data_IF_612727053251
#
_entry.id   IF_612727053251
#
_cell.length_a   1.000
_cell.length_b   1.000
_cell.length_c   1.000
_cell.angle_alpha   90.00
_cell.angle_beta   90.00
_cell.angle_gamma   90.00
#
_symmetry.space_group_name_H-M   'P 1'
#
loop_
_entity.id
_entity.type
_entity.pdbx_description
1 polymer ?
#
# COMPACT_ATOMS: atom_id res chain seq x y z
N UNK A 1 -22.01 -16.03 -0.83
CA UNK A 1 -20.85 -16.86 -0.63
C UNK A 1 -19.56 -16.48 -1.70
N UNK A 2 -18.07 -16.79 -1.09
CA UNK A 2 -16.91 -16.73 -2.10
C UNK A 2 -16.65 -14.97 -1.84
N UNK A 3 -15.54 -14.84 -0.95
CA UNK A 3 -15.13 -13.60 -0.90
C UNK A 3 -13.60 -13.46 -0.74
N UNK A 4 -12.60 -12.58 -1.44
CA UNK A 4 -11.32 -12.71 -1.48
C UNK A 4 -11.03 -11.49 -0.62
N UNK A 5 -9.78 -11.82 0.10
CA UNK A 5 -9.10 -11.19 1.30
C UNK A 5 -7.03 -11.23 0.71
N UNK A 6 -6.82 -10.32 0.43
CA UNK A 6 -5.59 -10.15 0.20
C UNK A 6 -5.21 -9.38 1.51
N UNK A 7 -4.21 -10.52 1.93
CA UNK A 7 -3.28 -9.57 3.20
C UNK A 7 -1.94 -8.78 2.54
N UNK A 8 -1.39 -7.74 2.55
CA UNK A 8 -0.40 -6.84 2.46
C UNK A 8 0.27 -6.47 3.36
N UNK A 9 1.42 -6.02 3.76
CA UNK A 9 2.37 -5.39 4.84
C UNK A 9 2.00 -5.94 6.23
N UNK A 10 2.58 -5.36 7.10
CA UNK A 10 2.78 -6.05 8.48
C UNK A 10 2.92 -4.77 9.34
N UNK A 11 1.91 -3.62 9.34
CA UNK A 11 1.77 -2.31 10.26
C UNK A 11 1.49 -2.89 11.47
N UNK A 12 0.77 -3.46 12.41
CA UNK A 12 0.89 -3.73 13.58
C UNK A 12 1.17 -4.64 14.50
N UNK A 13 2.24 -5.29 14.10
CA UNK A 13 2.60 -6.67 14.37
C UNK A 13 2.25 -7.86 13.70
N UNK A 14 3.39 -8.78 13.85
CA UNK A 14 3.12 -10.30 13.02
C UNK A 14 2.06 -11.26 13.15
N UNK A 15 1.44 -10.81 14.41
CA UNK A 15 0.17 -11.62 14.97
C UNK A 15 -0.80 -10.90 15.13
N UNK A 16 -1.51 -12.17 14.52
CA UNK A 16 -3.47 -11.48 15.11
C UNK A 16 -4.36 -13.06 14.89
N UNK A 17 -5.20 -12.96 15.52
CA UNK A 17 -6.42 -13.86 15.48
C UNK A 17 -7.51 -14.15 14.22
N UNK A 18 -7.25 -15.15 13.50
CA UNK A 18 -8.04 -15.42 12.57
C UNK A 18 -9.20 -16.41 11.85
N UNK A 19 -10.20 -16.57 12.03
CA UNK A 19 -11.10 -17.29 12.54
C UNK A 19 -11.76 -17.72 11.33
N UNK A 20 -10.80 -19.92 11.70
CA UNK A 20 -10.98 -20.51 10.55
C UNK A 20 -12.16 -21.07 10.37
N UNK A 21 -13.40 -20.82 11.17
CA UNK A 21 -14.57 -21.41 11.10
C UNK A 21 -15.37 -20.34 10.10
N UNK A 22 -15.06 -19.20 10.12
CA UNK A 22 -15.89 -17.56 9.36
C UNK A 22 -15.41 -18.19 7.84
N UNK A 23 -14.06 -18.70 7.73
CA UNK A 23 -13.19 -18.71 6.39
C UNK A 23 -13.96 -20.03 5.56
N UNK A 24 -14.53 -20.96 6.53
CA UNK A 24 -15.01 -21.96 5.80
C UNK A 24 -16.39 -22.10 5.42
N UNK A 25 -17.32 -20.99 6.43
CA UNK A 25 -18.63 -20.93 6.29
C UNK A 25 -19.04 -19.74 5.38
N UNK A 26 -18.22 -19.52 4.93
CA UNK A 26 -18.31 -18.35 3.52
C UNK A 26 -17.78 -18.57 2.21
N UNK A 27 -16.82 -19.68 2.69
CA UNK A 27 -15.70 -19.63 1.20
C UNK A 27 -14.82 -18.46 1.13
N UNK A 28 -14.12 -18.24 2.33
CA UNK A 28 -13.37 -17.10 2.16
C UNK A 28 -11.59 -17.70 1.58
N UNK A 29 -11.19 -17.01 0.39
CA UNK A 29 -10.07 -17.04 -0.33
C UNK A 29 -9.08 -16.15 0.68
N UNK A 30 -8.60 -16.27 1.90
CA UNK A 30 -7.24 -15.68 2.40
C UNK A 30 -5.80 -15.75 1.67
N UNK A 31 -5.09 -14.75 1.11
CA UNK A 31 -3.98 -14.40 0.34
C UNK A 31 -3.25 -13.80 1.07
N UNK A 32 -1.73 -14.21 1.13
CA UNK A 32 -0.52 -13.44 1.29
C UNK A 32 -0.36 -13.04 0.27
N UNK A 33 -0.16 -11.19 0.20
CA UNK A 33 0.83 -10.54 -1.51
C UNK A 33 1.63 -9.78 -0.96
N UNK A 34 2.97 -9.59 -1.86
CA UNK A 34 3.77 -8.86 -1.46
C UNK A 34 3.58 -8.09 -2.95
N UNK A 35 4.60 -7.68 -3.54
CA UNK A 35 4.63 -6.90 -4.84
C UNK A 35 4.17 -7.89 -5.72
N UNK A 36 3.65 -6.76 -6.80
CA UNK A 36 3.27 -7.72 -8.28
C UNK A 36 4.48 -7.95 -9.15
N UNK A 37 3.82 -8.67 -10.04
CA UNK A 37 4.97 -9.20 -11.34
C UNK A 37 5.29 -7.80 -11.98
N UNK A 38 6.23 -7.86 -13.05
CA UNK A 38 6.36 -6.89 -14.05
C UNK A 38 4.81 -6.29 -14.91
N UNK A 39 4.78 -7.19 -15.52
CA UNK A 39 3.43 -7.65 -15.65
C UNK A 39 2.28 -6.50 -15.34
N UNK A 40 1.89 -7.13 -14.08
CA UNK A 40 0.76 -6.33 -13.43
C UNK A 40 0.78 -4.89 -12.85
N UNK A 41 2.46 -4.58 -12.62
CA UNK A 41 3.34 -3.11 -12.76
C UNK A 41 2.57 -2.29 -14.51
N UNK A 42 2.98 -3.34 -15.55
CA UNK A 42 2.77 -2.39 -16.87
C UNK A 42 1.21 -2.01 -17.02
N UNK A 43 0.44 -3.16 -16.52
CA UNK A 43 -1.15 -3.19 -16.76
C UNK A 43 -1.91 -2.09 -15.97
N UNK A 44 -1.08 -2.11 -14.49
CA UNK A 44 -1.65 -0.75 -13.15
C UNK A 44 -0.76 0.61 -14.22
N UNK A 45 0.20 0.87 -15.02
CA UNK A 45 0.44 2.01 -15.33
C UNK A 45 0.05 2.58 -16.59
N UNK A 46 -0.43 1.39 -17.58
CA UNK A 46 -1.51 1.58 -18.18
C UNK A 46 -2.96 2.44 -18.14
N UNK A 47 -3.30 1.60 -16.94
CA UNK A 47 -4.52 2.24 -16.39
C UNK A 47 -4.49 3.54 -15.26
N UNK A 48 -3.49 3.36 -15.39
CA UNK A 48 -3.04 4.99 -14.99
C UNK A 48 -3.24 6.41 -15.91
N UNK A 49 -2.56 5.82 -17.01
CA UNK A 49 -2.38 6.65 -18.05
C UNK A 49 -3.89 6.82 -18.60
N UNK A 50 -4.87 6.02 -18.77
CA UNK A 50 -5.96 6.14 -19.71
C UNK A 50 -6.80 6.93 -18.72
N UNK A 51 -6.86 6.91 -17.15
CA UNK A 51 -7.44 7.50 -16.41
C UNK A 51 -7.12 8.85 -16.04
N UNK A 52 -6.06 9.38 -16.22
CA UNK A 52 -5.33 10.18 -16.01
C UNK A 52 -5.25 10.10 -14.37
N UNK A 53 -4.85 8.89 -13.39
CA UNK A 53 -5.06 8.78 -12.15
C UNK A 53 -4.01 9.85 -11.38
N UNK A 54 -4.32 10.19 -10.72
CA UNK A 54 -3.03 10.96 -9.78
C UNK A 54 -2.58 10.85 -8.30
N UNK A 55 -1.61 10.72 -7.83
CA UNK A 55 -1.72 10.20 -6.46
C UNK A 55 -1.66 11.42 -5.47
N UNK A 56 -2.54 11.27 -4.39
CA UNK A 56 -2.48 12.04 -3.45
C UNK A 56 -1.34 11.81 -2.45
N UNK A 57 -0.63 13.34 -2.74
CA UNK A 57 0.37 13.87 -2.60
C UNK A 57 0.21 14.66 -0.72
N UNK A 58 0.89 14.20 0.04
CA UNK A 58 0.68 15.00 1.37
C UNK A 58 1.57 16.17 1.65
N UNK A 59 3.01 15.90 1.34
CA UNK A 59 4.06 16.60 1.31
C UNK A 59 5.25 16.41 0.36
N UNK A 60 5.87 17.57 -0.46
CA UNK A 60 7.10 17.46 -0.23
C UNK A 60 7.99 18.24 -0.44
N UNK A 61 8.79 17.71 -0.33
CA UNK A 61 10.37 18.34 0.49
C UNK A 61 11.54 17.68 -0.20
N UNK A 62 12.20 19.27 -0.60
CA UNK A 62 13.74 19.43 -1.33
C UNK A 62 14.46 18.24 -0.81
N UNK A 63 15.04 17.87 -1.88
CA UNK A 63 15.84 16.41 -1.40
C UNK A 63 17.32 16.77 -0.47
N UNK A 64 17.63 17.99 -0.03
CA UNK A 64 18.40 18.52 1.03
C UNK A 64 17.40 18.32 2.71
N UNK A 65 16.54 18.50 2.40
CA UNK A 65 15.02 17.67 4.00
C UNK A 65 15.35 16.23 3.88
N UNK A 66 15.72 15.21 3.06
CA UNK A 66 15.52 13.97 2.91
C UNK A 66 15.46 13.39 4.75
N UNK A 67 16.20 14.57 5.70
CA UNK A 67 16.03 13.82 7.27
C UNK A 67 14.56 13.92 7.68
N UNK A 68 14.04 15.56 7.55
CA UNK A 68 12.91 16.10 8.19
C UNK A 68 11.72 15.42 7.13
N UNK A 69 12.20 15.20 5.76
CA UNK A 69 11.13 13.89 5.54
C UNK A 69 10.93 12.47 6.12
N UNK A 70 12.02 12.38 6.40
CA UNK A 70 12.05 10.94 7.29
C UNK A 70 11.12 11.15 8.60
N UNK A 71 12.11 11.89 9.37
CA UNK A 71 11.08 12.04 10.33
C UNK A 71 9.90 12.16 10.18
N UNK A 72 9.48 12.86 9.54
CA UNK A 72 7.37 13.23 9.15
C UNK A 72 6.97 11.69 8.97
N UNK A 73 7.65 10.86 8.22
CA UNK A 73 7.17 9.65 7.43
C UNK A 73 7.10 8.72 9.15
N UNK A 74 8.13 9.18 10.11
CA UNK A 74 8.35 8.01 11.26
C UNK A 74 7.23 8.51 11.94
N UNK A 75 6.93 9.62 12.26
CA UNK A 75 5.80 10.20 13.02
C UNK A 75 4.40 9.81 12.88
N UNK A 76 4.25 9.16 11.83
CA UNK A 76 2.77 8.74 10.90
C UNK A 76 1.65 9.94 10.90
N UNK A 77 2.34 10.94 11.02
CA UNK A 77 1.45 12.08 10.87
C UNK A 77 1.21 12.55 9.23
N UNK A 78 1.33 11.56 8.30
CA UNK A 78 0.92 11.70 6.81
C UNK A 78 -0.05 10.73 6.75
N UNK A 79 -0.94 11.49 5.76
CA UNK A 79 -2.23 11.21 5.49
C UNK A 79 -1.90 10.37 4.30
N UNK A 80 -1.21 10.41 3.49
CA UNK A 80 -0.55 9.86 2.21
C UNK A 80 1.06 9.85 1.50
N UNK A 81 0.89 10.43 0.52
CA UNK A 81 2.82 9.78 0.41
C UNK A 81 3.09 11.17 0.10
N UNK A 82 4.40 10.82 1.43
CA UNK A 82 5.71 11.85 1.17
C UNK A 82 6.59 11.47 0.03
N UNK A 83 6.67 12.67 -0.77
CA UNK A 83 7.47 12.74 -1.70
C UNK A 83 8.89 13.98 -1.36
N UNK A 84 9.77 13.49 -2.40
CA UNK A 84 11.58 14.53 -2.39
C UNK A 84 11.15 14.95 -3.80
N UNK A 85 11.41 16.35 -4.08
CA UNK A 85 12.02 16.77 -5.20
C UNK A 85 13.63 16.52 -5.52
N UNK A 86 13.49 16.26 -6.61
CA UNK A 86 15.47 15.91 -7.17
C UNK A 86 15.62 17.21 -8.17
N UNK A 87 15.71 18.19 -7.64
CA UNK A 87 16.29 19.20 -9.02
C UNK A 87 17.42 19.31 -9.31
#
# INVERSE_FOLDING_TARGET
>A
MGGHVSLFGVLFGSQGDVSTVTILQKNIRLQGIYVGSRDMFETMNRAIALHQLGPIVDRVFSFNEVREALNYLESGAQFSKVCLKLS
#
